data_IF_801722673372
#
_entry.id   IF_801722673372
#
_cell.length_a   1.000
_cell.length_b   1.000
_cell.length_c   1.000
_cell.angle_alpha   90.00
_cell.angle_beta   90.00
_cell.angle_gamma   90.00
#
_symmetry.space_group_name_H-M   'P 1'
#
loop_
_entity.id
_entity.type
_entity.pdbx_description
1 polymer ?
#
# COMPACT_ATOMS: atom_id res chain seq x y z
N UNK A 1 -26.28 -28.46 -24.63
CA UNK A 1 -27.15 -28.80 -25.63
C UNK A 1 -27.85 -30.24 -25.43
N UNK A 2 -26.76 -31.09 -24.77
CA UNK A 2 -27.77 -32.01 -24.37
C UNK A 2 -27.80 -32.28 -22.30
N UNK A 3 -27.44 -31.68 -22.23
CA UNK A 3 -27.85 -31.38 -20.64
C UNK A 3 -26.95 -32.18 -19.27
N UNK A 4 -25.87 -33.19 -19.72
CA UNK A 4 -25.26 -33.70 -19.27
C UNK A 4 -24.31 -33.26 -18.23
N UNK A 5 -24.03 -33.88 -17.14
CA UNK A 5 -22.79 -33.63 -16.71
C UNK A 5 -21.89 -35.39 -16.72
N UNK A 6 -20.98 -34.52 -17.16
CA UNK A 6 -19.81 -35.56 -17.37
C UNK A 6 -18.82 -35.35 -16.68
N UNK A 7 -18.09 -36.84 -16.00
CA UNK A 7 -17.43 -37.21 -15.36
C UNK A 7 -16.14 -38.09 -16.41
N UNK A 8 -14.88 -37.42 -15.82
CA UNK A 8 -13.63 -38.25 -16.60
C UNK A 8 -12.52 -38.07 -15.57
N UNK A 9 -12.83 -39.65 -15.50
CA UNK A 9 -11.60 -39.94 -14.51
C UNK A 9 -9.51 -38.93 -14.81
N UNK A 10 -9.12 -39.19 -13.86
CA UNK A 10 -7.67 -38.64 -14.11
C UNK A 10 -6.27 -39.52 -14.97
N UNK A 11 -7.09 -40.70 -14.55
CA UNK A 11 -5.81 -42.03 -15.19
C UNK A 11 -6.50 -42.57 -16.46
N UNK A 12 -7.95 -42.56 -16.46
CA UNK A 12 -8.80 -43.04 -17.44
C UNK A 12 -9.72 -42.28 -18.47
N UNK A 13 -9.26 -40.85 -18.72
CA UNK A 13 -9.85 -39.66 -19.28
C UNK A 13 -10.87 -39.98 -19.90
N UNK A 14 -11.71 -39.04 -21.26
CA UNK A 14 -11.87 -39.12 -22.25
C UNK A 14 -11.22 -39.19 -23.65
N UNK A 15 -11.11 -39.65 -24.53
CA UNK A 15 -10.19 -39.30 -25.68
C UNK A 15 -10.82 -38.79 -26.67
N UNK A 16 -10.09 -38.23 -27.51
CA UNK A 16 -10.86 -36.86 -28.61
C UNK A 16 -11.37 -37.71 -29.82
N UNK A 17 -11.30 -38.65 -30.08
CA UNK A 17 -12.72 -40.01 -30.52
C UNK A 17 -13.96 -39.52 -29.94
N UNK A 18 -13.89 -39.80 -28.55
CA UNK A 18 -15.17 -39.55 -27.45
C UNK A 18 -15.82 -38.18 -27.33
N UNK A 19 -14.82 -37.40 -27.40
CA UNK A 19 -15.46 -36.15 -27.43
C UNK A 19 -16.43 -35.70 -28.87
N UNK A 20 -15.23 -35.69 -30.06
CA UNK A 20 -16.03 -35.57 -31.59
C UNK A 20 -17.67 -36.51 -31.79
N UNK A 21 -17.95 -37.74 -31.41
CA UNK A 21 -18.88 -38.59 -31.29
C UNK A 21 -20.43 -37.85 -30.59
N UNK A 22 -20.25 -37.26 -29.39
CA UNK A 22 -20.52 -36.17 -27.83
C UNK A 22 -20.89 -34.89 -29.15
N UNK A 23 -19.69 -34.38 -30.14
CA UNK A 23 -20.31 -33.42 -30.60
C UNK A 23 -20.88 -33.64 -32.11
N UNK A 24 -21.42 -34.79 -32.66
CA UNK A 24 -22.15 -35.30 -33.51
C UNK A 24 -23.41 -35.49 -33.31
N UNK A 25 -23.71 -36.46 -31.78
CA UNK A 25 -24.57 -36.39 -31.39
C UNK A 25 -25.62 -35.21 -30.63
N UNK A 26 -25.07 -34.12 -30.30
CA UNK A 26 -25.17 -32.64 -29.90
C UNK A 26 -25.42 -32.00 -30.74
N UNK A 27 -25.16 -32.15 -32.33
CA UNK A 27 -25.85 -31.62 -33.57
C UNK A 27 -25.04 -29.93 -33.10
N UNK A 28 -23.39 -30.58 -33.25
CA UNK A 28 -22.52 -29.72 -32.98
C UNK A 28 -20.92 -30.34 -33.94
N UNK A 29 -20.71 -28.97 -34.37
CA UNK A 29 -19.00 -29.30 -35.14
C UNK A 29 -17.98 -30.21 -35.00
N UNK A 30 -17.77 -31.49 -35.35
CA UNK A 30 -16.57 -32.15 -34.83
C UNK A 30 -15.52 -31.61 -33.91
N UNK A 31 -15.35 -30.11 -34.88
CA UNK A 31 -14.01 -29.37 -34.71
C UNK A 31 -13.62 -28.30 -33.63
N UNK A 32 -15.42 -28.34 -33.24
CA UNK A 32 -15.48 -27.37 -31.46
C UNK A 32 -15.46 -25.95 -31.94
N UNK A 33 -15.44 -25.31 -33.39
CA UNK A 33 -15.73 -23.94 -33.53
C UNK A 33 -17.17 -23.61 -33.85
N UNK A 34 -17.25 -22.30 -34.15
CA UNK A 34 -18.74 -21.90 -34.44
C UNK A 34 -18.37 -20.53 -34.90
N UNK A 35 -19.27 -20.11 -35.87
CA UNK A 35 -19.52 -18.54 -36.10
C UNK A 35 -19.43 -17.47 -34.64
N UNK A 36 -18.42 -16.60 -34.58
CA UNK A 36 -19.16 -15.33 -33.83
C UNK A 36 -18.88 -14.13 -34.63
N UNK A 37 -20.08 -13.39 -33.75
CA UNK A 37 -20.11 -11.78 -34.88
C UNK A 37 -19.68 -11.24 -33.57
N UNK A 38 -18.89 -9.80 -33.77
CA UNK A 38 -18.50 -8.47 -33.07
C UNK A 38 -19.89 -8.04 -31.98
N UNK A 39 -20.05 -8.73 -30.86
CA UNK A 39 -21.11 -7.65 -30.89
C UNK A 39 -21.20 -6.13 -30.62
N UNK A 40 -20.26 -4.90 -30.99
CA UNK A 40 -20.33 -3.53 -31.57
C UNK A 40 -21.14 -3.51 -33.03
N UNK A 41 -20.60 -4.27 -33.63
CA UNK A 41 -20.24 -3.87 -35.02
C UNK A 41 -21.34 -4.97 -36.10
N UNK A 42 -21.73 -6.11 -35.65
CA UNK A 42 -22.56 -7.54 -36.46
C UNK A 42 -21.75 -7.85 -37.04
N UNK A 43 -20.49 -7.67 -37.59
CA UNK A 43 -19.66 -8.16 -38.73
C UNK A 43 -19.12 -9.46 -37.80
N UNK A 44 -19.05 -10.63 -38.89
CA UNK A 44 -18.55 -11.82 -38.73
C UNK A 44 -16.88 -11.78 -38.51
N UNK A 45 -16.60 -12.86 -37.50
CA UNK A 45 -15.34 -12.52 -37.23
C UNK A 45 -14.64 -13.31 -38.70
N UNK A 46 -13.14 -13.39 -39.28
CA UNK A 46 -13.00 -13.98 -40.35
C UNK A 46 -12.38 -15.52 -40.32
N UNK A 47 -12.34 -15.82 -38.97
CA UNK A 47 -12.03 -17.29 -38.55
C UNK A 47 -13.35 -17.94 -37.29
N UNK A 48 -13.31 -19.64 -38.43
CA UNK A 48 -14.05 -19.65 -36.78
C UNK A 48 -13.44 -19.56 -35.39
N UNK A 49 -14.10 -19.59 -34.26
CA UNK A 49 -13.70 -19.42 -32.84
C UNK A 49 -14.16 -20.99 -32.32
N UNK A 50 -13.17 -21.47 -31.50
CA UNK A 50 -13.64 -22.24 -30.33
C UNK A 50 -14.24 -21.85 -29.26
N UNK A 51 -15.35 -22.30 -28.90
CA UNK A 51 -16.58 -21.58 -27.52
C UNK A 51 -16.92 -23.37 -27.06
N UNK A 52 -16.93 -23.31 -25.90
CA UNK A 52 -17.17 -24.03 -25.07
C UNK A 52 -17.03 -23.69 -23.50
N UNK A 53 -17.84 -24.38 -22.92
CA UNK A 53 -18.27 -24.44 -21.35
C UNK A 53 -17.02 -25.02 -20.47
N UNK A 54 -16.48 -23.91 -20.12
CA UNK A 54 -15.01 -24.21 -19.04
C UNK A 54 -15.61 -23.87 -17.74
N UNK A 55 -14.96 -24.78 -16.96
CA UNK A 55 -15.23 -24.18 -15.51
C UNK A 55 -14.36 -23.62 -14.74
N UNK A 56 -15.32 -22.69 -14.60
CA UNK A 56 -14.12 -21.33 -14.13
C UNK A 56 -14.09 -21.30 -12.29
N UNK A 57 -12.66 -20.58 -11.62
CA UNK A 57 -12.58 -20.56 -10.25
C UNK A 57 -12.53 -19.11 -10.21
N UNK A 58 -13.62 -18.75 -9.37
CA UNK A 58 -12.57 -17.19 -8.86
C UNK A 58 -12.22 -17.61 -7.22
N UNK A 59 -10.68 -17.23 -7.43
CA UNK A 59 -9.51 -16.78 -6.26
C UNK A 59 -10.10 -16.10 -5.52
N UNK A 60 -9.55 -15.91 -4.49
CA UNK A 60 -10.01 -15.37 -3.27
C UNK A 60 -9.06 -13.57 -3.20
N UNK A 61 -8.46 -13.92 -4.33
CA UNK A 61 -7.53 -12.64 -4.49
C UNK A 61 -8.04 -11.55 -5.29
N UNK A 62 -9.23 -10.94 -4.68
CA UNK A 62 -10.07 -9.95 -4.77
C UNK A 62 -8.95 -8.15 -5.28
N UNK A 63 -9.56 -7.61 -5.79
CA UNK A 63 -8.94 -6.22 -5.93
C UNK A 63 -9.23 -5.25 -4.68
N UNK A 64 -10.19 -5.47 -4.20
CA UNK A 64 -10.67 -4.68 -2.92
C UNK A 64 -9.85 -4.64 -1.47
N UNK A 65 -9.70 -6.08 -1.51
CA UNK A 65 -8.66 -6.23 -0.81
C UNK A 65 -7.36 -5.94 -0.88
N UNK A 66 -6.90 -5.92 -1.99
CA UNK A 66 -5.59 -5.16 -2.40
C UNK A 66 -5.30 -3.49 -2.74
N UNK A 67 -6.44 -2.91 -2.41
CA UNK A 67 -6.21 -1.48 -2.97
C UNK A 67 -5.92 -0.61 -1.22
N UNK A 68 -4.92 -0.23 -1.37
CA UNK A 68 -4.26 0.88 -0.29
C UNK A 68 -3.64 2.08 -0.61
N UNK A 69 -4.47 3.21 -0.36
CA UNK A 69 -3.46 4.34 -0.58
C UNK A 69 -2.91 5.05 0.49
N UNK A 70 -2.24 6.36 0.84
CA UNK A 70 -1.81 6.67 2.18
C UNK A 70 -1.51 8.18 1.58
N UNK A 71 -1.81 9.42 2.55
CA UNK A 71 -0.88 10.46 2.31
C UNK A 71 -0.36 10.88 3.58
N UNK A 72 -1.23 11.18 4.12
CA UNK A 72 -0.13 11.26 5.93
C UNK A 72 -0.87 10.44 6.56
N UNK A 73 -0.22 9.44 7.93
CA UNK A 73 -0.45 8.98 8.46
C UNK A 73 0.35 8.09 10.17
N UNK A 74 0.09 7.28 10.68
CA UNK A 74 1.01 7.57 12.03
C UNK A 74 2.53 7.03 11.35
N UNK A 75 3.53 7.23 12.09
CA UNK A 75 4.93 7.00 12.16
C UNK A 75 5.42 6.16 13.37
N UNK A 76 6.58 5.29 13.06
CA UNK A 76 7.29 5.11 13.72
C UNK A 76 7.95 6.10 15.25
N UNK A 77 7.99 5.58 16.56
CA UNK A 77 7.98 6.41 17.24
C UNK A 77 9.62 6.54 17.40
N UNK A 78 10.66 5.76 17.11
CA UNK A 78 11.74 5.97 17.06
C UNK A 78 12.83 6.28 15.79
N UNK A 79 12.23 5.88 14.48
CA UNK A 79 12.74 6.79 12.96
C UNK A 79 12.04 7.45 12.47
N UNK A 80 10.74 7.83 13.08
CA UNK A 80 9.93 8.41 12.51
C UNK A 80 9.29 8.25 10.88
N UNK A 81 9.55 7.35 10.64
CA UNK A 81 9.37 6.54 9.21
C UNK A 81 7.78 6.33 9.23
N UNK A 82 7.27 6.25 8.07
CA UNK A 82 5.58 5.68 8.05
C UNK A 82 5.99 3.63 8.59
N UNK A 83 4.97 3.89 9.22
CA UNK A 83 4.49 2.71 9.62
C UNK A 83 4.05 1.30 8.66
N UNK A 84 4.32 0.41 8.40
CA UNK A 84 4.45 -1.08 7.34
C UNK A 84 2.81 -1.44 7.62
N UNK A 85 2.16 -2.32 6.31
CA UNK A 85 1.07 -2.76 6.47
C UNK A 85 -0.49 -1.92 6.06
N UNK A 86 -1.64 -2.16 5.28
CA UNK A 86 -2.73 -1.99 5.52
C UNK A 86 -3.23 -1.63 6.26
N UNK A 87 -3.44 -2.57 7.37
CA UNK A 87 -4.06 -2.54 8.69
C UNK A 87 -3.82 -1.17 9.25
N UNK A 88 -2.47 -0.98 9.11
CA UNK A 88 -1.57 0.24 10.06
C UNK A 88 -2.09 1.80 8.91
N UNK A 89 -2.66 1.51 8.17
CA UNK A 89 -2.67 2.98 6.80
C UNK A 89 -1.04 3.42 6.66
N UNK A 90 -0.21 2.10 6.72
CA UNK A 90 1.03 1.97 6.00
C UNK A 90 1.62 3.00 4.97
N UNK A 91 2.74 3.13 4.96
CA UNK A 91 3.35 3.91 3.71
C UNK A 91 4.08 2.55 2.42
N UNK A 92 4.03 3.22 1.70
CA UNK A 92 4.96 1.63 0.38
C UNK A 92 6.38 2.05 0.81
N UNK A 93 6.70 0.88 0.98
CA UNK A 93 8.15 0.57 0.92
C UNK A 93 8.99 1.36 -0.46
N UNK A 94 9.75 1.87 0.04
CA UNK A 94 10.70 2.38 -1.46
C UNK A 94 11.56 1.63 -0.77
N UNK A 95 12.46 0.70 -1.36
CA UNK A 95 14.50 0.37 -0.87
C UNK A 95 14.90 0.45 -2.15
N UNK A 96 15.84 -0.14 -1.67
CA UNK A 96 17.72 0.09 -2.77
C UNK A 96 17.35 -0.09 -3.99
N UNK A 97 16.59 -1.05 -4.44
CA UNK A 97 16.38 -1.15 -5.97
C UNK A 97 15.70 -0.10 -6.71
N UNK A 98 14.86 0.33 -6.15
CA UNK A 98 14.20 1.80 -6.39
C UNK A 98 14.70 2.98 -6.73
N UNK A 99 15.74 3.09 -5.61
CA UNK A 99 16.39 4.45 -5.39
C UNK A 99 17.87 4.56 -6.74
N UNK A 100 18.24 2.80 -6.74
CA UNK A 100 19.37 2.63 -7.98
C UNK A 100 18.14 3.12 -10.01
N UNK A 101 17.15 2.87 -9.71
CA UNK A 101 16.15 3.09 -10.99
C UNK A 101 15.95 4.88 -10.81
N UNK A 102 15.65 5.02 -9.98
CA UNK A 102 15.61 6.82 -9.63
C UNK A 102 17.68 7.72 -9.91
N UNK A 103 18.46 7.12 -9.65
CA UNK A 103 19.66 7.81 -9.38
C UNK A 103 20.16 7.49 -11.02
N UNK A 104 20.11 6.06 -11.66
CA UNK A 104 20.03 5.90 -13.33
C UNK A 104 19.45 6.75 -13.83
N UNK A 105 18.15 7.21 -13.40
CA UNK A 105 17.74 8.16 -14.43
C UNK A 105 18.04 9.93 -13.98
N UNK A 106 18.92 10.21 -13.14
CA UNK A 106 19.58 11.51 -12.24
C UNK A 106 18.09 12.21 -12.03
N UNK A 107 17.57 11.56 -11.53
CA UNK A 107 16.24 12.39 -10.85
C UNK A 107 16.52 12.58 -9.44
N UNK A 108 17.35 13.45 -9.08
CA UNK A 108 17.99 14.30 -7.65
C UNK A 108 17.28 14.24 -7.30
N UNK A 109 16.34 15.44 -7.07
CA UNK A 109 15.37 15.97 -6.36
C UNK A 109 14.40 15.05 -6.05
N UNK A 110 13.61 14.46 -6.86
CA UNK A 110 12.68 12.99 -6.65
C UNK A 110 13.18 12.01 -5.27
N UNK A 111 14.45 11.80 -5.73
CA UNK A 111 15.13 10.96 -4.52
C UNK A 111 15.37 11.39 -3.55
N UNK A 112 15.48 13.05 -3.41
CA UNK A 112 15.95 13.73 -2.18
C UNK A 112 14.15 13.84 -1.48
N UNK A 113 13.45 14.09 -2.21
CA UNK A 113 12.19 14.31 -1.68
C UNK A 113 11.59 12.72 -0.91
N UNK A 114 11.65 11.63 -1.53
CA UNK A 114 11.61 10.42 -1.02
C UNK A 114 12.30 10.13 0.08
N UNK A 115 13.19 10.52 0.14
CA UNK A 115 14.12 10.00 1.60
C UNK A 115 14.32 10.50 2.59
N UNK A 116 13.52 12.45 2.54
CA UNK A 116 12.82 13.17 3.74
C UNK A 116 11.92 13.20 3.81
N UNK A 117 11.19 14.64 3.56
CA UNK A 117 9.82 14.94 3.42
C UNK A 117 9.16 13.88 3.22
N UNK A 118 9.02 12.76 2.71
CA UNK A 118 8.03 12.13 2.26
C UNK A 118 7.94 10.93 3.72
N UNK A 119 9.26 10.49 4.04
CA UNK A 119 9.85 9.86 4.85
C UNK A 119 9.92 9.95 6.53
N UNK A 120 11.22 10.98 7.07
CA UNK A 120 11.30 10.96 8.31
C UNK A 120 12.13 12.36 8.86
N UNK A 121 11.81 13.38 7.81
CA UNK A 121 12.36 14.27 8.08
C UNK A 121 10.91 15.29 8.93
N UNK A 122 11.10 15.27 10.22
CA UNK A 122 9.52 15.57 11.58
C UNK A 122 9.62 17.03 11.00
N UNK A 123 10.45 17.93 11.15
CA UNK A 123 9.96 19.09 10.34
C UNK A 123 9.82 19.42 9.38
N UNK A 124 10.27 18.76 8.05
CA UNK A 124 10.31 19.45 6.66
C UNK A 124 8.64 18.77 6.35
N UNK A 125 8.28 17.09 6.46
CA UNK A 125 7.10 17.11 6.44
C UNK A 125 6.36 17.83 6.59
N UNK A 126 5.92 19.05 7.97
CA UNK A 126 5.13 19.51 8.54
C UNK A 126 5.03 20.61 7.61
N UNK A 127 6.09 21.30 7.59
CA UNK A 127 6.27 22.31 6.65
C UNK A 127 5.94 22.57 5.25
N UNK A 128 6.49 21.10 4.37
CA UNK A 128 5.81 20.84 3.31
C UNK A 128 4.09 20.51 3.26
N UNK A 129 3.93 19.92 4.16
CA UNK A 129 2.30 20.04 3.85
C UNK A 129 1.60 21.39 3.99
N UNK A 130 2.16 22.36 5.12
CA UNK A 130 1.25 23.64 5.33
C UNK A 130 1.90 24.01 3.41
N UNK A 131 2.99 24.70 3.01
CA UNK A 131 3.25 24.86 2.08
C UNK A 131 2.15 24.16 0.63
N UNK A 132 2.29 22.82 0.42
CA UNK A 132 1.26 22.45 -0.57
C UNK A 132 -0.27 23.04 -0.02
N UNK A 133 -0.74 23.43 0.92
CA UNK A 133 -1.80 23.81 1.53
C UNK A 133 -2.27 25.25 0.98
N UNK A 134 -1.17 25.44 1.26
CA UNK A 134 -0.90 27.34 1.21
C UNK A 134 -0.69 27.21 -0.35
N UNK A 135 -0.36 26.55 -0.94
CA UNK A 135 0.08 26.88 -2.52
C UNK A 135 1.38 27.54 -2.69
N UNK A 136 2.36 27.54 -1.26
CA UNK A 136 3.20 27.89 -1.73
C UNK A 136 5.01 26.99 -2.03
N UNK A 137 5.78 27.33 -2.60
CA UNK A 137 6.91 26.45 -2.71
C UNK A 137 7.63 25.55 -2.00
N UNK A 138 7.74 24.20 -1.79
CA UNK A 138 7.91 23.38 -0.89
C UNK A 138 9.30 23.87 -0.81
N UNK A 139 9.83 24.05 1.02
CA UNK A 139 11.26 24.34 1.67
C UNK A 139 12.22 23.52 1.30
N UNK A 140 13.20 23.83 1.67
CA UNK A 140 14.58 22.92 1.81
C UNK A 140 14.46 22.13 3.05
N UNK A 141 14.49 20.66 2.13
CA UNK A 141 14.59 19.53 3.36
C UNK A 141 16.11 19.49 3.98
N UNK A 142 15.45 18.94 4.99
CA UNK A 142 16.74 18.59 6.45
C UNK A 142 17.49 17.48 6.60
N UNK A 143 18.36 16.83 7.61
CA UNK A 143 18.75 15.67 7.54
C UNK A 143 17.76 14.47 8.09
N UNK A 144 17.54 13.73 7.43
CA UNK A 144 16.81 12.07 8.10
C UNK A 144 16.99 11.81 9.15
N UNK A 145 16.11 11.73 10.65
CA UNK A 145 16.17 11.09 11.64
C UNK A 145 16.64 9.58 11.36
N UNK A 146 16.54 9.00 10.39
CA UNK A 146 17.60 7.47 10.50
C UNK A 146 19.30 7.79 10.81
N UNK A 147 19.66 9.07 9.94
CA UNK A 147 20.76 9.30 9.74
C UNK A 147 20.94 9.78 11.33
N UNK A 148 20.64 10.81 12.23
CA UNK A 148 20.83 10.94 13.40
C UNK A 148 20.89 9.65 14.46
N UNK A 149 20.02 8.92 14.21
CA UNK A 149 19.53 7.28 14.63
C UNK A 149 21.03 6.77 14.86
N UNK A 150 21.59 6.79 13.32
CA UNK A 150 22.95 6.23 13.07
C UNK A 150 24.02 6.27 13.79
N UNK A 151 24.19 7.60 14.04
CA UNK A 151 25.09 8.32 14.32
C UNK A 151 25.30 8.33 16.01
N UNK A 152 23.78 8.01 16.75
CA UNK A 152 23.87 7.98 18.12
C UNK A 152 23.84 6.28 18.29
N UNK A 153 23.86 5.64 17.35
CA UNK A 153 24.03 4.60 17.92
C UNK A 153 25.57 3.94 17.15
N UNK A 154 26.58 4.35 16.57
CA UNK A 154 28.03 4.70 16.98
C UNK A 154 28.36 5.22 18.13
N UNK A 155 28.13 6.32 18.78
CA UNK A 155 28.41 6.97 19.54
C UNK A 155 28.06 5.66 20.83
N UNK A 156 27.14 5.24 20.66
CA UNK A 156 26.56 4.59 22.25
C UNK A 156 27.66 2.90 21.89
N UNK A 157 28.66 2.76 20.83
CA UNK A 157 29.58 1.75 20.89
C UNK A 157 31.00 2.34 21.52
N UNK A 158 31.19 3.79 22.05
CA UNK A 158 32.45 4.28 22.07
C UNK A 158 33.02 4.90 21.09
N UNK A 159 32.34 5.12 19.98
CA UNK A 159 33.35 5.86 18.70
C UNK A 159 32.90 7.33 18.54
N UNK A 160 33.76 7.75 18.52
CA UNK A 160 33.56 9.67 18.45
C UNK A 160 33.29 9.70 16.99
N UNK A 161 32.24 9.74 16.48
CA UNK A 161 31.94 10.17 15.46
C UNK A 161 31.06 11.97 15.30
N UNK A 162 31.48 12.80 14.51
CA UNK A 162 31.06 13.50 14.32
C UNK A 162 31.16 14.44 12.84
N UNK A 163 29.91 14.83 12.68
CA UNK A 163 30.12 15.92 11.29
C UNK A 163 30.90 16.98 11.49
N UNK A 164 31.50 17.12 10.42
CA UNK A 164 32.48 18.49 10.12
C UNK A 164 32.14 19.12 8.75
N UNK A 165 31.76 20.55 9.09
CA UNK A 165 31.70 21.10 7.80
C UNK A 165 33.42 21.77 7.63
N UNK A 166 33.16 21.76 6.41
CA UNK A 166 34.63 22.21 5.33
C UNK A 166 35.62 22.90 6.06
N UNK A 167 34.94 23.74 7.28
CA UNK A 167 35.58 24.76 8.11
C UNK A 167 36.43 23.88 9.36
N UNK A 168 36.28 22.75 9.01
CA UNK A 168 36.82 21.56 10.49
C UNK A 168 35.69 22.15 11.83
N UNK A 169 34.79 22.80 11.61
CA UNK A 169 33.69 22.89 12.73
C UNK A 169 32.48 22.25 12.87
N UNK A 170 32.45 21.47 13.94
CA UNK A 170 31.08 20.59 14.45
C UNK A 170 29.71 21.28 14.00
N UNK A 171 29.21 19.99 13.49
CA UNK A 171 27.86 20.56 12.63
C UNK A 171 27.10 19.89 14.18
N UNK A 172 25.93 20.97 14.76
CA UNK A 172 25.10 19.95 15.64
C UNK A 172 23.70 19.71 15.31
N UNK A 173 23.90 18.13 14.77
CA UNK A 173 23.02 17.57 14.18
C UNK A 173 21.43 17.71 14.78
N UNK A 174 21.52 18.54 16.37
CA UNK A 174 20.54 18.79 17.77
C UNK A 174 19.78 20.13 17.36
N UNK A 175 20.67 21.30 16.15
CA UNK A 175 20.15 22.01 16.28
C UNK A 175 19.93 22.89 15.29
N UNK A 176 19.63 22.52 14.11
CA UNK A 176 19.01 23.73 12.65
C UNK A 176 17.82 23.50 13.23
N UNK A 177 16.92 24.32 14.06
CA UNK A 177 15.94 24.31 14.64
C UNK A 177 15.14 25.77 14.21
N UNK A 178 15.71 26.85 14.69
CA UNK A 178 16.18 28.58 14.37
C UNK A 178 16.57 29.31 13.77
N UNK A 179 17.39 29.17 12.58
CA UNK A 179 17.95 30.30 11.55
C UNK A 179 17.21 29.89 10.42
N UNK A 180 16.02 30.16 10.13
CA UNK A 180 15.32 30.80 8.99
C UNK A 180 14.48 31.27 9.51
N UNK A 181 14.75 32.50 10.64
CA UNK A 181 13.85 33.65 10.45
C UNK A 181 13.90 34.64 8.97
N UNK A 182 13.74 33.82 8.16
CA UNK A 182 13.30 35.26 6.94
C UNK A 182 11.78 35.80 7.17
N UNK A 183 11.57 36.34 8.50
CA UNK A 183 10.63 37.47 8.49
C UNK A 183 10.15 38.23 6.83
N UNK A 184 9.05 37.14 6.29
CA UNK A 184 7.78 37.37 5.78
C UNK A 184 7.74 39.03 6.24
N UNK A 185 7.98 40.34 6.31
CA UNK A 185 7.19 41.09 5.87
C UNK A 185 5.93 41.08 6.04
N UNK A 186 4.93 41.42 6.45
CA UNK A 186 3.50 41.14 6.40
C UNK A 186 3.03 42.74 5.78
N UNK A 187 2.90 42.81 4.45
CA UNK A 187 3.04 43.90 4.45
C UNK A 187 0.76 44.23 4.56
N UNK A 188 0.84 45.65 5.52
CA UNK A 188 -0.15 45.81 6.18
C UNK A 188 -1.30 45.99 4.99
N UNK A 189 -2.14 44.23 4.81
CA UNK A 189 -3.43 44.32 4.16
C UNK A 189 -4.63 45.52 5.17
N UNK A 190 -4.65 46.89 4.71
CA UNK A 190 -5.75 47.46 5.05
C UNK A 190 -7.04 46.52 4.85
N UNK A 191 -8.05 46.57 5.89
CA UNK A 191 -9.22 46.29 5.60
C UNK A 191 -9.74 47.04 4.36
N UNK A 192 -9.70 46.12 3.47
CA UNK A 192 -11.03 46.34 2.11
C UNK A 192 -11.44 45.63 1.13
N UNK A 193 -11.36 44.37 1.50
CA UNK A 193 -11.73 43.32 0.62
C UNK A 193 -13.37 43.43 0.02
N UNK A 194 -13.70 44.04 -0.74
CA UNK A 194 -15.08 44.23 -1.21
C UNK A 194 -15.68 42.71 -1.69
N UNK A 195 -16.24 41.92 -1.12
CA UNK A 195 -16.96 40.48 -1.71
C UNK A 195 -17.74 41.17 -3.06
N UNK A 196 -17.26 40.50 -4.35
CA UNK A 196 -18.76 40.49 -5.12
C UNK A 196 -18.55 38.94 -5.37
N UNK A 197 -19.69 39.13 -4.98
CA UNK A 197 -20.87 37.98 -5.38
C UNK A 197 -21.36 37.85 -6.73
N UNK A 198 -20.53 36.51 -6.90
CA UNK A 198 -21.46 35.90 -8.47
C UNK A 198 -21.23 34.34 -8.23
N UNK A 199 -23.21 34.19 -8.21
CA UNK A 199 -23.43 32.87 -8.12
C UNK A 199 -23.58 32.46 -8.73
N UNK A 200 -23.33 30.84 -8.04
CA UNK A 200 -23.59 29.67 -8.67
C UNK A 200 -23.42 28.46 -7.87
N UNK A 201 -24.11 27.93 -7.46
CA UNK A 201 -24.50 26.87 -6.50
C UNK A 201 -23.86 25.44 -7.73
N UNK A 202 -23.42 24.76 -6.88
CA UNK A 202 -24.10 23.78 -5.61
C UNK A 202 -22.45 22.54 -5.32
N UNK A 203 -21.94 22.13 -4.08
CA UNK A 203 -21.86 21.33 -3.71
C UNK A 203 -20.96 21.62 -2.39
N UNK A 204 -21.56 21.60 -0.89
CA UNK A 204 -20.83 21.83 0.18
C UNK A 204 -21.33 19.95 1.03
N UNK A 205 -19.99 19.31 1.05
CA UNK A 205 -20.06 18.15 1.93
C UNK A 205 -19.79 18.91 3.40
N UNK A 206 -20.54 18.99 4.25
CA UNK A 206 -20.76 19.11 5.64
C UNK A 206 -19.38 18.28 6.04
N UNK A 207 -18.79 19.50 6.71
CA UNK A 207 -17.22 18.96 7.50
C UNK A 207 -17.51 19.81 9.17
N UNK A 208 -18.66 19.31 9.77
CA UNK A 208 -18.94 19.39 11.06
C UNK A 208 -17.52 18.36 12.14
N UNK A 209 -17.46 19.76 12.81
CA UNK A 209 -16.94 19.15 13.91
C UNK A 209 -15.32 17.57 14.18
N UNK A 210 -14.60 18.06 14.31
CA UNK A 210 -13.73 17.21 14.88
C UNK A 210 -13.30 18.64 16.09
N UNK A 211 -13.37 17.81 17.29
CA UNK A 211 -13.71 18.11 18.55
C UNK A 211 -11.90 18.03 18.64
N UNK A 212 -10.86 19.10 19.23
CA UNK A 212 -9.54 19.07 19.12
C UNK A 212 -8.75 18.88 21.09
N UNK A 213 -9.57 17.74 21.50
CA UNK A 213 -9.78 17.98 22.85
C UNK A 213 -8.75 16.19 22.99
N UNK A 214 -8.38 15.11 22.54
CA UNK A 214 -8.21 14.22 22.66
C UNK A 214 -6.45 14.09 22.77
N UNK A 215 -6.06 15.19 22.67
CA UNK A 215 -4.42 14.99 22.82
C UNK A 215 -3.41 15.10 24.05
N UNK A 216 -4.88 14.63 25.16
CA UNK A 216 -3.89 14.69 26.23
C UNK A 216 -4.34 13.84 27.35
N UNK A 217 -4.39 12.65 26.98
CA UNK A 217 -4.81 11.36 27.91
C UNK A 217 -3.73 10.21 27.38
N UNK A 218 -3.29 9.75 26.05
CA UNK A 218 -1.83 8.32 26.44
C UNK A 218 -0.91 8.80 27.05
N UNK A 219 -0.81 9.00 27.83
CA UNK A 219 -0.01 9.43 29.10
C UNK A 219 -0.13 8.62 30.66
N UNK A 220 -0.67 7.42 30.69
CA UNK A 220 -0.50 6.64 31.31
C UNK A 220 -1.11 5.43 31.00
N UNK A 221 -0.47 4.16 31.08
CA UNK A 221 -0.25 2.88 31.24
C UNK A 221 0.72 2.19 30.98
N UNK A 222 1.11 2.32 32.52
CA UNK A 222 2.58 1.04 32.77
C UNK A 222 2.35 -0.03 32.82
N UNK A 223 2.99 -0.66 32.50
CA UNK A 223 3.86 -1.92 32.79
C UNK A 223 2.25 -2.93 33.52
N UNK A 224 1.62 -4.09 33.26
CA UNK A 224 1.36 -4.52 34.08
C UNK A 224 0.53 -6.16 32.99
N UNK A 225 0.31 -6.93 32.80
CA UNK A 225 -0.01 -8.29 33.47
C UNK A 225 0.27 -9.59 32.94
N UNK A 226 1.69 -10.39 33.58
CA UNK A 226 1.64 -12.02 32.95
C UNK A 226 -0.05 -12.38 32.78
N UNK A 227 -0.07 -13.77 32.28
CA UNK A 227 -1.13 -14.09 32.15
C UNK A 227 -0.89 -15.88 30.95
N UNK A 228 -0.26 -16.81 31.54
CA UNK A 228 -0.42 -17.74 30.92
C UNK A 228 -1.56 -18.49 30.69
N UNK A 229 -2.02 -18.81 29.32
CA UNK A 229 -3.17 -19.67 28.64
C UNK A 229 -2.01 -20.83 28.03
N UNK A 230 -2.83 -21.79 29.35
CA UNK A 230 -2.67 -22.80 29.23
C UNK A 230 -3.69 -23.46 27.42
N UNK A 231 -2.90 -24.26 26.29
CA UNK A 231 -3.55 -24.37 25.68
C UNK A 231 -3.88 -26.57 25.95
N UNK A 232 -5.18 -26.69 26.11
CA UNK A 232 -5.45 -27.97 26.14
C UNK A 232 -5.58 -28.78 24.42
N UNK A 233 -4.74 -29.62 24.72
CA UNK A 233 -4.79 -30.28 23.58
C UNK A 233 -5.84 -31.30 23.76
N UNK A 234 -7.14 -31.56 23.38
CA UNK A 234 -7.89 -32.73 22.79
C UNK A 234 -7.84 -33.06 21.63
N UNK A 235 -7.10 -34.52 22.49
CA UNK A 235 -7.48 -35.17 21.47
C UNK A 235 -8.08 -36.34 21.29
N UNK A 236 -8.82 -36.56 19.97
CA UNK A 236 -10.49 -37.44 20.19
C UNK A 236 -9.95 -38.01 18.94
N UNK A 237 -9.61 -39.27 18.72
CA UNK A 237 -10.36 -40.25 18.64
C UNK A 237 -9.87 -41.18 17.25
N UNK A 238 -8.45 -42.08 17.67
CA UNK A 238 -8.43 -42.94 16.34
C UNK A 238 -8.97 -44.70 16.90
N UNK A 239 -9.94 -45.14 16.64
CA UNK A 239 -10.97 -46.41 16.48
C UNK A 239 -11.43 -46.64 14.99
N UNK A 240 -10.13 -47.54 14.95
CA UNK A 240 -10.74 -48.81 14.35
C UNK A 240 -9.76 -50.10 14.07
N UNK A 241 -10.53 -50.87 15.02
CA UNK A 241 -9.92 -51.91 15.30
C UNK A 241 -10.00 -53.04 14.21
N UNK A 242 -8.83 -53.86 13.81
CA UNK A 242 -9.08 -54.76 13.01
C UNK A 242 -7.66 -55.90 14.16
N UNK A 243 -8.77 -57.09 14.53
CA UNK A 243 -7.77 -58.24 15.36
C UNK A 243 -7.87 -59.46 14.30
N UNK A 244 -6.58 -59.60 13.84
CA UNK A 244 -6.70 -60.95 13.08
C UNK A 244 -6.62 -61.89 14.19
N UNK A 245 -7.49 -63.24 14.09
CA UNK A 245 -6.82 -64.63 14.69
C UNK A 245 -8.21 -65.04 13.49
N UNK A 246 -7.66 -66.75 13.41
CA UNK A 246 -8.15 -67.94 12.31
C UNK A 246 -8.98 -68.36 12.39
N UNK A 247 -9.91 -68.98 11.47
CA UNK A 247 -10.08 -70.17 11.40
C UNK A 247 -10.24 -70.61 10.10
#
# INVERSE_FOLDING_TARGET
KLGWKIMTPVFDGAHEADIRECFREAGLPEDGKTVLYDGRTGEKFDNRVTVGYMYYLKLHHLVDDKIHARSVGPYSLVTQQPLGGKAQFGGQRFGEMEVWALEAYGAAYTLQEILTVKSDDTVGRVKTYEAIVKGQNVPKSGVPESFKVLIKELQSLCLDVKVLDNNNEEIDLKQSFDEDEDIIQRPAITDDISFVDDGTSDDYIDAEAIDNDDYASAQTAADEDEGDIDFDSEDFGDDDFFADEEE
#
